data_IF_635715838621
#
_entry.id   IF_635715838621
#
_cell.length_a   1.000
_cell.length_b   1.000
_cell.length_c   1.000
_cell.angle_alpha   90.00
_cell.angle_beta   90.00
_cell.angle_gamma   90.00
#
_symmetry.space_group_name_H-M   'P 1'
#
loop_
_entity.id
_entity.type
_entity.pdbx_description
1 polymer ?
#
# COMPACT_ATOMS: atom_id res chain seq x y z
N UNK A 1 16.01 -4.68 -61.40
CA UNK A 1 16.74 -5.61 -60.16
C UNK A 1 14.79 -5.46 -59.33
N UNK A 2 14.24 -6.22 -58.82
CA UNK A 2 13.61 -6.37 -58.16
C UNK A 2 14.08 -6.10 -56.50
N UNK A 3 13.75 -5.58 -55.51
CA UNK A 3 13.97 -5.58 -53.93
C UNK A 3 13.58 -6.63 -53.72
N UNK A 4 14.55 -7.44 -53.40
CA UNK A 4 15.17 -8.38 -51.48
C UNK A 4 13.91 -7.78 -50.89
N UNK A 5 12.85 -8.17 -49.98
CA UNK A 5 12.98 -7.95 -48.92
C UNK A 5 13.69 -8.54 -48.06
N UNK A 6 14.47 -7.76 -47.21
CA UNK A 6 15.17 -9.23 -46.04
C UNK A 6 14.13 -8.93 -45.29
N UNK A 7 13.97 -10.43 -44.49
CA UNK A 7 13.37 -10.95 -43.20
C UNK A 7 13.92 -10.42 -41.86
N UNK A 8 13.56 -9.16 -41.50
CA UNK A 8 13.96 -8.87 -40.38
C UNK A 8 13.09 -9.78 -39.19
N UNK A 9 14.12 -10.10 -38.08
CA UNK A 9 13.35 -11.17 -37.07
C UNK A 9 12.42 -10.31 -37.16
N UNK A 10 11.11 -11.36 -36.52
CA UNK A 10 10.11 -11.30 -36.07
C UNK A 10 10.02 -10.63 -35.00
N UNK A 11 9.81 -9.17 -34.82
CA UNK A 11 9.66 -8.58 -33.14
C UNK A 11 8.06 -8.87 -33.32
N UNK A 12 7.87 -9.11 -31.42
CA UNK A 12 6.78 -9.55 -31.03
C UNK A 12 6.30 -8.48 -30.66
N UNK A 13 4.71 -7.64 -31.31
CA UNK A 13 4.17 -6.34 -30.85
C UNK A 13 3.62 -6.49 -29.50
N UNK A 14 3.70 -4.94 -28.74
CA UNK A 14 3.40 -4.78 -27.55
C UNK A 14 1.93 -5.58 -27.13
N UNK A 15 0.79 -5.46 -27.97
CA UNK A 15 -0.26 -6.23 -27.84
C UNK A 15 -0.07 -7.93 -27.46
N UNK A 16 0.59 -8.15 -28.48
CA UNK A 16 0.69 -9.42 -28.36
C UNK A 16 1.81 -10.45 -27.36
N UNK A 17 2.44 -9.20 -26.70
CA UNK A 17 3.47 -9.75 -25.27
C UNK A 17 2.02 -9.23 -24.29
N UNK A 18 1.32 -8.19 -23.97
CA UNK A 18 0.13 -8.19 -23.57
C UNK A 18 -1.00 -9.08 -23.03
N UNK A 19 -1.07 -9.66 -24.39
CA UNK A 19 -2.23 -10.96 -24.09
C UNK A 19 -1.65 -11.87 -23.87
N UNK A 20 -0.06 -12.62 -24.15
CA UNK A 20 0.78 -13.73 -24.01
C UNK A 20 0.74 -13.13 -22.27
N UNK A 21 0.92 -12.46 -21.41
CA UNK A 21 1.34 -12.26 -20.26
C UNK A 21 0.10 -12.25 -19.07
N UNK A 22 -1.14 -12.15 -19.92
CA UNK A 22 -2.65 -12.18 -19.24
C UNK A 22 -3.05 -13.59 -19.31
N UNK A 23 -2.81 -13.81 -19.93
CA UNK A 23 -3.92 -15.77 -20.59
C UNK A 23 -2.77 -16.81 -19.05
N UNK A 24 -4.50 -16.99 -18.21
CA UNK A 24 -3.83 -17.79 -17.38
C UNK A 24 -3.77 -19.44 -17.92
N UNK A 25 -4.03 -19.74 -19.17
CA UNK A 25 -3.29 -21.13 -19.48
C UNK A 25 -1.99 -21.36 -19.56
N UNK A 26 -1.51 -20.36 -19.60
CA UNK A 26 0.31 -20.41 -19.45
C UNK A 26 0.34 -20.65 -17.90
N UNK A 27 -0.71 -20.86 -16.79
CA UNK A 27 -0.28 -21.38 -15.98
C UNK A 27 -1.19 -22.46 -15.43
N UNK A 28 -1.84 -23.28 -16.03
CA UNK A 28 -2.62 -24.11 -16.25
C UNK A 28 -3.76 -24.20 -16.41
N UNK A 29 -4.48 -23.20 -16.28
CA UNK A 29 -5.94 -22.83 -16.58
C UNK A 29 -6.19 -22.46 -17.69
N UNK A 30 -6.99 -23.01 -18.39
CA UNK A 30 -7.65 -22.61 -19.91
C UNK A 30 -9.32 -22.05 -19.82
N UNK A 31 -9.88 -21.15 -20.33
CA UNK A 31 -11.02 -20.91 -20.14
C UNK A 31 -11.77 -20.93 -21.49
N UNK A 32 -12.76 -21.65 -21.24
CA UNK A 32 -13.63 -22.50 -22.63
C UNK A 32 -14.88 -21.31 -22.60
N UNK A 33 -15.05 -20.88 -23.43
CA UNK A 33 -16.21 -19.96 -23.56
C UNK A 33 -16.23 -18.76 -24.21
N UNK A 34 -17.25 -17.82 -24.34
CA UNK A 34 -16.67 -16.52 -24.89
C UNK A 34 -17.75 -15.23 -23.82
N UNK A 35 -16.84 -14.26 -23.47
CA UNK A 35 -16.70 -13.17 -22.65
C UNK A 35 -18.05 -12.20 -22.84
N UNK A 36 -19.16 -12.67 -22.04
CA UNK A 36 -20.57 -11.53 -22.54
C UNK A 36 -21.45 -12.46 -22.26
N UNK A 37 -21.59 -14.01 -23.15
CA UNK A 37 -22.67 -14.75 -23.39
C UNK A 37 -22.83 -15.49 -22.19
N UNK A 38 -21.98 -16.71 -22.20
CA UNK A 38 -21.73 -17.55 -21.12
C UNK A 38 -20.92 -17.61 -20.13
N UNK A 39 -20.98 -18.63 -19.08
CA UNK A 39 -20.37 -18.35 -18.03
C UNK A 39 -18.93 -19.44 -18.33
N UNK A 40 -17.35 -18.92 -18.09
CA UNK A 40 -16.36 -19.76 -18.50
C UNK A 40 -16.01 -20.84 -18.19
N UNK A 41 -16.29 -21.93 -19.46
CA UNK A 41 -15.93 -23.21 -17.97
C UNK A 41 -14.03 -23.17 -17.72
N UNK A 42 -13.65 -23.24 -16.71
CA UNK A 42 -11.78 -23.42 -16.36
C UNK A 42 -11.38 -25.16 -17.10
N UNK A 43 -10.87 -25.51 -17.36
CA UNK A 43 -10.42 -26.30 -17.91
C UNK A 43 -9.11 -26.71 -17.83
N UNK A 44 -8.56 -27.61 -16.58
CA UNK A 44 -6.68 -27.82 -16.41
C UNK A 44 -6.08 -28.17 -17.43
N UNK A 45 -4.89 -27.41 -17.88
CA UNK A 45 -3.99 -28.15 -18.82
C UNK A 45 -2.58 -27.46 -18.41
N UNK A 46 -1.72 -28.60 -19.17
CA UNK A 46 -0.23 -28.50 -18.75
C UNK A 46 -0.15 -27.12 -18.44
N UNK A 47 0.62 -26.97 -17.34
CA UNK A 47 1.14 -25.21 -16.66
C UNK A 47 2.31 -25.11 -17.66
N UNK A 48 2.69 -24.05 -18.44
CA UNK A 48 4.02 -23.60 -18.79
C UNK A 48 5.32 -22.75 -17.78
N UNK A 49 3.89 -22.06 -17.02
CA UNK A 49 4.49 -21.03 -15.61
C UNK A 49 4.12 -21.37 -14.30
N UNK A 50 4.71 -21.19 -13.37
CA UNK A 50 3.81 -21.83 -12.21
C UNK A 50 2.96 -20.55 -11.74
N UNK A 51 1.91 -20.86 -10.89
CA UNK A 51 0.47 -20.32 -10.52
C UNK A 51 1.43 -19.18 -9.95
N UNK A 52 2.39 -18.85 -8.74
CA UNK A 52 2.75 -17.78 -8.22
C UNK A 52 3.56 -16.89 -9.10
N UNK A 53 4.82 -17.59 -9.94
CA UNK A 53 4.85 -16.26 -11.44
C UNK A 53 3.94 -15.82 -11.84
N UNK A 54 2.82 -16.27 -12.28
CA UNK A 54 1.97 -15.61 -12.91
C UNK A 54 1.02 -14.78 -12.27
N UNK A 55 0.73 -14.85 -11.44
CA UNK A 55 0.11 -14.37 -10.49
C UNK A 55 1.09 -12.94 -9.41
N UNK A 56 2.17 -13.34 -9.76
CA UNK A 56 3.14 -12.17 -9.32
C UNK A 56 3.42 -11.10 -10.85
N UNK A 57 3.29 -11.46 -11.88
CA UNK A 57 2.94 -11.06 -12.95
C UNK A 57 1.98 -10.11 -13.54
N UNK A 58 0.82 -10.61 -12.67
CA UNK A 58 -0.92 -10.01 -12.73
C UNK A 58 -0.70 -8.54 -11.84
N UNK A 59 0.04 -8.66 -10.75
CA UNK A 59 0.74 -7.50 -9.58
C UNK A 59 1.10 -6.61 -10.92
N UNK A 60 2.24 -7.04 -11.25
CA UNK A 60 3.85 -6.40 -11.71
C UNK A 60 2.59 -5.45 -13.15
N UNK A 61 1.34 -6.45 -13.88
CA UNK A 61 0.95 -5.26 -14.66
C UNK A 61 -0.18 -4.40 -14.15
N UNK A 62 -0.98 -5.07 -13.13
CA UNK A 62 -1.75 -3.93 -12.57
C UNK A 62 -0.99 -2.65 -11.90
N UNK A 63 0.29 -3.24 -11.71
CA UNK A 63 1.12 -1.16 -10.91
C UNK A 63 1.75 -1.03 -12.33
N UNK A 64 2.09 -1.60 -13.42
CA UNK A 64 2.28 -0.72 -14.25
C UNK A 64 1.09 -0.14 -15.37
N UNK A 65 0.63 -0.64 -15.42
CA UNK A 65 -1.22 -0.04 -15.69
C UNK A 65 -1.46 1.12 -15.12
N UNK A 66 -1.24 1.21 -13.71
CA UNK A 66 -1.69 2.39 -12.66
C UNK A 66 -0.43 3.55 -12.97
N UNK A 67 0.45 3.29 -12.70
CA UNK A 67 2.15 4.02 -13.28
C UNK A 67 1.88 4.62 -14.57
N UNK A 68 1.55 4.00 -15.78
CA UNK A 68 1.73 4.12 -16.78
C UNK A 68 1.58 5.58 -17.98
N UNK A 69 2.82 5.97 -18.24
CA UNK A 69 2.70 7.39 -18.93
C UNK A 69 1.82 8.29 -19.91
N UNK A 70 0.93 6.63 -20.39
CA UNK A 70 -0.21 7.31 -21.46
C UNK A 70 -0.84 8.17 -21.23
N UNK A 71 -0.89 8.65 -22.34
CA UNK A 71 -1.87 10.39 -22.21
C UNK A 71 -1.35 11.69 -21.37
N UNK A 72 -0.22 11.09 -21.13
CA UNK A 72 0.41 12.61 -20.23
C UNK A 72 1.04 14.11 -20.87
N UNK A 73 0.16 15.16 -21.08
CA UNK A 73 0.89 16.17 -21.74
C UNK A 73 1.60 16.60 -21.35
N UNK A 74 2.19 17.13 -19.43
CA UNK A 74 2.62 18.01 -19.04
C UNK A 74 3.35 16.77 -17.64
N UNK A 75 4.57 17.67 -17.38
CA UNK A 75 5.56 16.67 -16.00
C UNK A 75 4.72 16.82 -14.87
N UNK A 76 4.68 15.77 -14.30
CA UNK A 76 4.16 15.85 -12.40
C UNK A 76 5.27 15.11 -11.73
N UNK A 77 5.99 16.00 -10.97
CA UNK A 77 6.46 15.14 -10.38
C UNK A 77 5.94 13.62 -9.21
N UNK A 78 5.20 14.22 -8.67
CA UNK A 78 4.24 12.92 -7.58
C UNK A 78 3.09 12.84 -7.94
N UNK A 79 2.99 12.54 -9.48
CA UNK A 79 2.11 12.39 -10.16
C UNK A 79 1.57 10.61 -9.90
N UNK A 80 0.49 10.47 -9.49
CA UNK A 80 -0.39 9.48 -8.88
C UNK A 80 0.38 8.47 -7.63
N UNK A 81 1.08 9.53 -7.07
CA UNK A 81 2.25 9.54 -5.33
C UNK A 81 0.96 9.97 -4.60
N UNK A 82 0.29 11.03 -4.73
CA UNK A 82 -0.44 11.77 -3.72
C UNK A 82 -1.79 11.34 -3.63
N UNK A 83 -2.13 11.38 -2.50
CA UNK A 83 -3.77 10.53 -1.93
C UNK A 83 -4.49 11.99 -1.20
N UNK A 84 -5.34 12.30 -1.06
CA UNK A 84 -6.25 12.94 -0.24
C UNK A 84 -6.72 12.64 1.02
N UNK A 85 -6.11 13.50 2.40
CA UNK A 85 -5.76 12.71 3.51
C UNK A 85 -7.68 13.12 3.66
N UNK A 86 -8.50 13.72 3.68
CA UNK A 86 -9.88 14.20 3.68
C UNK A 86 -11.26 13.00 3.24
N UNK A 87 -10.64 12.25 1.72
CA UNK A 87 -11.91 11.75 1.25
C UNK A 87 -10.80 10.27 0.45
N UNK A 88 -9.61 10.13 0.84
CA UNK A 88 -9.03 9.14 0.69
C UNK A 88 -8.65 8.53 -1.39
N UNK A 89 -9.23 9.53 -1.73
CA UNK A 89 -9.24 9.92 -3.05
C UNK A 89 -7.82 10.20 -3.79
N UNK A 90 -7.26 9.35 -5.19
CA UNK A 90 -5.74 9.46 -5.62
C UNK A 90 -6.20 11.05 -5.83
N UNK A 91 -5.01 11.91 -5.81
CA UNK A 91 -5.43 13.48 -6.50
C UNK A 91 -4.29 13.20 -7.61
N UNK A 92 -5.50 14.07 -8.90
CA UNK A 92 -5.03 13.90 -10.14
C UNK A 92 -4.10 14.87 -10.44
N UNK A 93 -3.25 14.92 -11.60
CA UNK A 93 -2.61 16.51 -12.06
C UNK A 93 -3.65 16.58 -13.37
N UNK A 94 -3.95 17.97 -13.19
CA UNK A 94 -4.61 18.77 -14.30
C UNK A 94 -3.80 20.48 -14.37
N UNK A 95 -3.82 20.52 -15.89
CA UNK A 95 -3.34 21.60 -16.05
C UNK A 95 -4.34 22.85 -16.63
N UNK A 96 -3.82 24.09 -16.52
CA UNK A 96 -4.76 25.53 -16.88
C UNK A 96 -3.98 26.51 -17.49
N UNK A 97 -4.22 26.13 -18.83
CA UNK A 97 -3.80 27.00 -19.94
C UNK A 97 -3.65 28.41 -19.78
N UNK A 98 -3.49 30.01 -19.68
CA UNK A 98 -3.58 31.05 -19.38
C UNK A 98 -2.51 31.64 -20.04
N UNK A 99 -2.79 32.38 -21.69
CA UNK A 99 -2.33 32.83 -22.97
C UNK A 99 -1.88 31.84 -23.67
N UNK A 100 -0.10 31.95 -22.69
CA UNK A 100 1.09 31.16 -23.84
C UNK A 100 1.70 30.40 -22.51
N UNK A 101 1.14 30.62 -21.01
CA UNK A 101 1.88 30.15 -19.85
C UNK A 101 0.66 28.92 -19.75
N UNK A 102 1.15 27.71 -19.29
CA UNK A 102 0.92 26.37 -19.00
C UNK A 102 1.02 26.41 -17.32
N UNK A 103 0.28 26.54 -16.43
CA UNK A 103 0.21 26.25 -15.36
C UNK A 103 -0.62 24.63 -14.64
N UNK A 104 0.44 23.85 -13.82
CA UNK A 104 -0.19 22.97 -13.40
C UNK A 104 -0.29 22.79 -12.13
N UNK A 105 -1.23 21.76 -11.62
CA UNK A 105 -1.86 21.41 -10.04
C UNK A 105 -2.36 20.54 -10.10
N UNK A 106 -2.31 20.08 -8.88
CA UNK A 106 -2.77 18.95 -8.06
C UNK A 106 -3.77 18.93 -7.59
N UNK A 107 -5.00 18.11 -7.95
CA UNK A 107 -6.85 18.15 -7.58
C UNK A 107 -7.09 17.16 -7.12
N UNK A 108 -8.31 17.05 -5.99
CA UNK A 108 -9.01 15.96 -5.49
C UNK A 108 -9.52 16.16 -6.49
N UNK A 109 -10.14 14.54 -6.99
CA UNK A 109 -11.35 14.51 -8.34
C UNK A 109 -12.47 14.44 -7.56
N UNK A 110 -12.73 14.70 -6.00
CA UNK A 110 -14.02 14.73 -5.27
C UNK A 110 -14.38 16.11 -5.39
N UNK A 111 -13.94 17.45 -6.02
CA UNK A 111 -14.07 18.91 -6.19
C UNK A 111 -14.71 19.30 -6.97
N UNK A 112 -14.84 17.86 -8.58
CA UNK A 112 -15.78 17.78 -10.02
C UNK A 112 -16.61 16.90 -9.09
N UNK A 113 -16.72 15.56 -8.59
CA UNK A 113 -17.49 15.39 -8.43
C UNK A 113 -18.48 15.54 -7.42
N UNK A 114 -19.72 16.14 -7.48
CA UNK A 114 -20.69 16.46 -6.49
C UNK A 114 -20.93 15.72 -5.76
N UNK A 115 -20.88 14.19 -5.56
CA UNK A 115 -20.90 13.27 -5.16
C UNK A 115 -20.36 12.75 -3.04
N UNK A 116 -18.94 13.74 -3.39
CA UNK A 116 -18.58 13.57 -2.04
C UNK A 116 -18.14 14.96 -1.28
N UNK A 117 -18.59 15.22 -0.53
CA UNK A 117 -17.94 16.04 0.61
C UNK A 117 -16.55 16.61 0.73
N UNK A 118 -15.52 17.11 0.02
CA UNK A 118 -14.54 17.19 0.05
C UNK A 118 -13.64 19.28 -0.25
N UNK A 119 -13.58 19.78 1.10
CA UNK A 119 -12.67 20.74 1.42
C UNK A 119 -11.46 20.78 0.44
N UNK A 120 -10.43 19.73 0.07
CA UNK A 120 -9.08 19.56 -0.58
C UNK A 120 -9.21 20.54 -1.40
N UNK A 121 -8.32 22.02 -1.27
CA UNK A 121 -7.78 22.78 -2.32
C UNK A 121 -6.90 22.54 -3.64
N UNK A 122 -7.01 22.83 -4.37
CA UNK A 122 -6.13 22.42 -5.13
C UNK A 122 -4.60 23.05 -5.02
N UNK A 123 -3.37 22.21 -5.43
CA UNK A 123 -2.36 22.50 -5.49
C UNK A 123 -1.80 23.01 -6.14
N UNK A 124 -0.25 24.32 -6.26
CA UNK A 124 0.54 24.29 -7.45
C UNK A 124 1.21 22.96 -7.43
N UNK A 125 1.38 22.50 -8.67
CA UNK A 125 2.80 21.56 -8.93
C UNK A 125 3.76 21.74 -8.85
N UNK A 126 3.74 22.37 -9.67
CA UNK A 126 5.87 23.12 -9.16
C UNK A 126 6.04 23.68 -7.74
N UNK A 127 5.12 23.95 -7.18
CA UNK A 127 5.12 24.08 -5.21
C UNK A 127 5.69 23.44 -4.99
N UNK A 128 4.98 21.73 -5.09
CA UNK A 128 4.45 20.68 -4.29
C UNK A 128 5.83 19.89 -4.70
N UNK A 129 6.11 19.60 -5.73
CA UNK A 129 7.17 18.94 -6.78
C UNK A 129 8.57 19.58 -6.05
N UNK A 130 8.20 20.88 -6.16
CA UNK A 130 9.60 21.30 -5.25
C UNK A 130 10.39 20.91 -4.15
N UNK A 131 8.56 21.50 -3.33
CA UNK A 131 9.12 20.97 -2.00
C UNK A 131 9.65 19.66 -1.24
N UNK A 132 8.95 18.56 -2.35
CA UNK A 132 8.99 17.22 -2.18
C UNK A 132 10.23 16.92 -2.73
N UNK A 133 11.13 17.11 -3.68
CA UNK A 133 11.92 17.20 -4.43
C UNK A 133 13.60 18.01 -2.94
N UNK A 134 13.42 18.71 -2.74
CA UNK A 134 14.13 19.36 -1.74
C UNK A 134 13.92 18.73 -0.47
N UNK A 135 12.89 17.99 -0.11
CA UNK A 135 12.60 17.17 1.05
C UNK A 135 13.54 15.87 0.68
N UNK A 136 13.85 15.17 -0.28
CA UNK A 136 14.37 13.90 -0.59
C UNK A 136 15.77 14.36 -0.75
N UNK A 137 16.47 15.66 -1.15
CA UNK A 137 17.80 16.04 -1.39
C UNK A 137 18.35 15.65 0.13
N UNK A 138 17.39 16.59 1.01
CA UNK A 138 18.15 16.59 2.16
C UNK A 138 18.37 15.48 3.03
N UNK A 139 17.25 14.83 3.02
CA UNK A 139 17.08 13.48 3.83
C UNK A 139 18.08 12.25 2.57
N UNK A 140 18.62 12.58 1.31
CA UNK A 140 19.10 11.75 0.74
C UNK A 140 20.99 12.29 1.47
N UNK A 141 21.53 13.51 1.33
CA UNK A 141 22.61 14.34 1.84
C UNK A 141 22.69 13.92 3.44
N UNK A 142 21.73 13.80 4.13
CA UNK A 142 22.32 14.14 5.70
C UNK A 142 21.89 12.16 6.18
N UNK A 143 22.97 11.74 6.05
CA UNK A 143 23.28 9.91 6.54
C UNK A 143 22.78 10.14 8.24
N UNK A 144 22.67 11.36 8.68
CA UNK A 144 22.41 10.34 10.60
C UNK A 144 21.24 10.52 10.17
N UNK A 145 20.44 11.61 9.67
CA UNK A 145 18.09 11.58 9.57
C UNK A 145 18.38 10.38 8.56
N UNK A 146 18.76 9.63 7.73
CA UNK A 146 18.49 8.73 6.93
C UNK A 146 19.04 7.19 7.72
N UNK A 147 19.90 7.38 8.57
CA UNK A 147 19.70 6.07 9.89
C UNK A 147 18.52 6.11 11.08
N UNK A 148 18.55 7.30 11.35
CA UNK A 148 17.37 7.86 12.26
C UNK A 148 16.13 7.14 11.72
N UNK A 149 15.94 7.87 10.60
CA UNK A 149 14.67 7.05 9.85
C UNK A 149 14.58 5.40 9.35
N UNK A 150 15.57 5.00 9.29
CA UNK A 150 15.98 3.40 9.17
C UNK A 150 15.66 2.61 10.09
N UNK A 151 15.77 3.44 11.77
CA UNK A 151 15.81 2.50 12.62
C UNK A 151 14.24 3.13 12.93
N UNK A 152 13.87 4.03 12.87
CA UNK A 152 12.59 4.40 13.32
C UNK A 152 11.48 3.60 12.27
N UNK A 153 11.71 2.93 11.33
CA UNK A 153 10.81 2.12 10.36
C UNK A 153 10.64 0.94 10.63
N UNK A 154 12.27 0.22 11.30
CA UNK A 154 12.13 -0.66 11.85
C UNK A 154 11.45 -1.27 13.24
N UNK A 155 11.53 -0.43 14.24
CA UNK A 155 10.67 -0.16 15.02
C UNK A 155 8.92 -0.36 14.78
N UNK A 156 9.07 0.47 13.59
CA UNK A 156 7.17 0.72 13.14
C UNK A 156 7.04 -0.94 12.67
N UNK A 157 7.50 -1.46 11.64
CA UNK A 157 7.71 -2.90 11.31
C UNK A 157 7.90 -3.56 12.42
N UNK A 158 8.57 -3.59 13.40
CA UNK A 158 8.76 -4.66 14.85
C UNK A 158 7.18 -3.99 15.32
N UNK A 159 6.43 -3.18 15.67
CA UNK A 159 5.47 -3.14 15.84
C UNK A 159 4.47 -3.85 15.33
N UNK A 160 4.08 -3.24 14.04
CA UNK A 160 3.19 -3.71 13.09
C UNK A 160 3.18 -5.42 13.24
N UNK A 161 3.99 -5.99 13.11
CA UNK A 161 4.65 -7.65 13.11
C UNK A 161 4.33 -8.17 14.45
N UNK A 162 3.98 -7.55 15.76
CA UNK A 162 3.67 -8.16 16.77
C UNK A 162 2.31 -8.98 16.96
N UNK A 163 1.29 -9.04 16.34
CA UNK A 163 0.37 -10.24 16.12
C UNK A 163 0.38 -10.73 15.30
N UNK A 164 1.19 -10.09 14.28
CA UNK A 164 1.50 -11.91 13.62
C UNK A 164 2.53 -12.80 14.31
N UNK A 165 3.79 -11.69 14.71
CA UNK A 165 4.41 -12.96 15.90
C UNK A 165 3.85 -13.98 17.17
N UNK A 166 2.74 -12.96 17.50
CA UNK A 166 2.22 -13.36 18.01
C UNK A 166 0.95 -14.90 17.94
N UNK A 167 0.66 -14.46 17.16
CA UNK A 167 -0.05 -15.79 16.12
C UNK A 167 0.84 -17.28 15.91
N UNK A 168 2.02 -16.70 15.30
CA UNK A 168 3.33 -17.55 14.86
C UNK A 168 3.65 -18.37 16.28
N UNK A 169 3.60 -17.57 17.42
CA UNK A 169 3.92 -18.62 18.90
C UNK A 169 2.97 -19.33 19.28
N UNK A 170 1.34 -19.20 19.17
CA UNK A 170 0.16 -19.90 19.01
C UNK A 170 0.29 -21.15 18.18
N UNK A 171 0.77 -20.77 16.93
CA UNK A 171 0.89 -22.28 15.68
C UNK A 171 1.76 -23.04 16.41
N UNK A 172 3.21 -22.43 16.09
CA UNK A 172 4.27 -23.09 17.19
C UNK A 172 3.73 -24.00 17.81
N UNK A 173 3.17 -23.85 19.64
CA UNK A 173 2.73 -24.20 20.35
C UNK A 173 1.79 -24.91 20.07
N UNK A 174 0.62 -24.77 19.00
CA UNK A 174 0.20 -25.99 18.63
C UNK A 174 0.61 -27.51 17.68
N UNK A 175 1.23 -27.00 17.05
CA UNK A 175 2.61 -27.68 16.60
C UNK A 175 2.94 -28.88 17.53
N UNK A 176 3.72 -28.36 18.20
CA UNK A 176 4.45 -28.88 19.07
C UNK A 176 3.16 -29.67 20.10
N UNK A 177 2.30 -29.18 20.80
CA UNK A 177 1.12 -30.24 21.61
C UNK A 177 0.68 -31.48 20.33
N UNK A 178 0.37 -30.98 19.38
CA UNK A 178 -0.02 -32.61 18.27
C UNK A 178 0.61 -33.72 18.20
N UNK A 179 2.76 -32.81 18.26
CA UNK A 179 3.36 -33.74 18.40
C UNK A 179 3.56 -34.59 18.90
N UNK A 180 3.77 -34.02 20.60
CA UNK A 180 2.98 -34.47 21.83
C UNK A 180 2.25 -35.79 21.63
N UNK A 181 1.00 -35.64 21.27
CA UNK A 181 -0.01 -36.46 21.09
C UNK A 181 0.55 -37.04 20.29
N UNK A 182 1.20 -37.40 19.57
CA UNK A 182 1.36 -38.25 18.29
C UNK A 182 2.19 -39.20 18.69
N UNK A 183 3.62 -38.83 19.84
CA UNK A 183 4.24 -39.75 19.97
C UNK A 183 3.44 -40.59 21.68
N UNK A 184 2.50 -40.17 22.25
CA UNK A 184 1.56 -40.58 23.33
C UNK A 184 1.08 -41.35 22.45
N UNK A 185 0.56 -41.06 21.48
CA UNK A 185 -0.91 -42.25 20.57
C UNK A 185 0.47 -43.35 20.08
N UNK A 186 1.20 -43.57 20.00
CA UNK A 186 2.16 -44.08 19.37
C UNK A 186 2.88 -45.10 20.87
N UNK A 187 3.12 -44.46 21.60
CA UNK A 187 3.18 -45.07 23.43
C UNK A 187 1.69 -46.05 23.61
N UNK A 188 0.63 -45.77 23.54
CA UNK A 188 -0.65 -46.25 23.98
C UNK A 188 -0.57 -47.29 22.91
N UNK A 189 -0.46 -46.90 21.68
CA UNK A 189 -0.32 -48.42 20.76
C UNK A 189 0.40 -49.79 21.03
N UNK A 190 1.60 -49.25 21.15
CA UNK A 190 2.75 -50.17 21.92
C UNK A 190 2.12 -51.02 23.55
N UNK A 191 1.43 -50.17 24.07
CA UNK A 191 0.71 -50.86 25.15
C UNK A 191 -0.07 -52.06 24.57
N UNK A 192 -1.08 -52.48 23.43
CA UNK A 192 -1.65 -52.73 23.17
C UNK A 192 -2.76 -52.49 23.19
N UNK A 193 -3.23 -51.39 24.25
CA UNK A 193 -4.86 -50.79 24.27
C UNK A 193 -5.65 -50.24 23.45
N UNK A 194 -5.16 -50.18 22.20
CA UNK A 194 -5.95 -49.94 20.87
C UNK A 194 -6.11 -50.82 20.04
N UNK A 195 -6.79 -50.88 18.72
CA UNK A 195 -6.66 -51.76 17.49
C UNK A 195 -6.02 -50.79 16.25
N UNK A 196 -5.37 -51.37 15.32
CA UNK A 196 -4.87 -50.71 14.60
C UNK A 196 -5.77 -49.71 13.41
N UNK A 197 -6.89 -50.12 13.36
CA UNK A 197 -7.72 -49.17 12.37
C UNK A 197 -7.97 -48.18 13.23
N UNK A 198 -7.94 -47.74 14.51
CA UNK A 198 -8.11 -46.83 15.65
C UNK A 198 -6.76 -45.89 15.94
N UNK A 199 -6.55 -46.50 15.34
CA UNK A 199 -4.60 -45.74 15.11
C UNK A 199 -3.94 -45.01 14.26
N UNK A 200 -4.33 -46.24 13.22
CA UNK A 200 -4.24 -45.22 11.58
C UNK A 200 -5.71 -43.93 11.57
N UNK A 201 -6.79 -44.01 11.91
CA UNK A 201 -7.68 -43.00 11.80
C UNK A 201 -7.12 -41.90 12.74
N UNK A 202 -6.74 -42.04 14.05
CA UNK A 202 -6.00 -40.93 14.59
C UNK A 202 -4.91 -40.37 14.61
N UNK A 203 -3.82 -41.28 14.00
CA UNK A 203 -2.68 -40.92 13.39
C UNK A 203 -3.06 -39.56 12.20
N UNK A 204 -3.63 -40.39 11.24
CA UNK A 204 -4.12 -39.72 9.30
C UNK A 204 -4.81 -37.94 10.08
N UNK A 205 -5.54 -38.04 11.03
CA UNK A 205 -5.90 -36.53 11.86
C UNK A 205 -5.25 -36.12 12.51
N UNK A 206 -3.83 -36.50 13.06
CA UNK A 206 -3.06 -35.31 14.00
C UNK A 206 -1.93 -35.35 12.88
N UNK A 207 -1.64 -35.40 11.72
CA UNK A 207 -1.08 -35.33 10.50
C UNK A 207 -1.66 -34.51 9.67
N UNK A 208 -2.46 -34.63 9.19
CA UNK A 208 -3.41 -33.55 8.68
C UNK A 208 -3.41 -32.31 9.03
N UNK A 209 -3.53 -32.53 10.94
CA UNK A 209 -3.76 -30.50 11.18
C UNK A 209 -2.47 -30.10 11.28
N UNK A 210 -1.34 -31.17 11.79
CA UNK A 210 0.22 -30.69 12.06
C UNK A 210 0.80 -29.89 10.22
N UNK A 211 0.04 -30.69 9.33
CA UNK A 211 0.75 -30.34 7.92
C UNK A 211 0.03 -28.93 7.73
N UNK A 212 -1.39 -28.77 8.42
CA UNK A 212 -2.24 -27.66 8.30
C UNK A 212 -1.88 -26.33 8.70
N UNK A 213 -1.20 -26.91 10.12
CA UNK A 213 -0.48 -25.61 10.58
C UNK A 213 1.19 -24.99 10.48
N UNK A 214 1.70 -26.39 9.83
CA UNK A 214 2.77 -26.11 9.42
C UNK A 214 2.91 -25.12 8.08
N UNK A 215 1.96 -25.17 7.10
CA UNK A 215 1.32 -24.27 6.20
C UNK A 215 1.44 -23.06 6.65
N UNK A 216 0.42 -22.53 7.73
CA UNK A 216 -0.12 -21.18 7.86
C UNK A 216 1.67 -20.84 9.03
N UNK A 217 2.20 -21.49 9.13
CA UNK A 217 3.46 -21.75 10.21
C UNK A 217 4.10 -20.87 8.55
N UNK A 218 4.37 -21.45 7.76
CA UNK A 218 5.35 -21.12 7.22
C UNK A 218 4.80 -20.03 5.88
N UNK A 219 3.51 -19.84 6.02
CA UNK A 219 2.97 -18.34 5.59
C UNK A 219 3.29 -17.46 6.28
N UNK A 220 2.78 -17.30 7.69
CA UNK A 220 3.36 -16.25 8.98
C UNK A 220 4.97 -15.70 8.63
N UNK A 221 5.59 -16.33 8.47
CA UNK A 221 7.50 -16.54 8.03
C UNK A 221 7.52 -16.27 7.31
N UNK A 222 6.93 -15.99 6.20
CA UNK A 222 6.91 -15.56 4.87
C UNK A 222 6.77 -14.28 4.91
N UNK A 223 5.69 -13.90 5.56
CA UNK A 223 4.91 -12.62 5.89
C UNK A 223 5.93 -11.36 6.96
N UNK A 224 6.82 -11.80 8.22
CA UNK A 224 7.53 -11.44 8.48
C UNK A 224 8.69 -10.94 7.73
N UNK A 225 9.27 -11.69 7.21
CA UNK A 225 10.69 -11.57 6.31
C UNK A 225 10.32 -10.65 4.68
N UNK A 226 8.95 -10.48 4.57
CA UNK A 226 9.06 -9.59 3.68
C UNK A 226 8.96 -7.75 4.61
N UNK A 227 8.60 -7.91 5.87
CA UNK A 227 8.12 -7.01 6.36
C UNK A 227 9.75 -6.22 6.83
N UNK A 228 10.67 -7.25 7.39
CA UNK A 228 11.90 -6.53 8.34
C UNK A 228 13.06 -6.61 7.13
N UNK A 229 13.36 -5.46 7.41
CA UNK A 229 14.28 -4.69 7.13
C UNK A 229 15.86 -4.82 7.88
N UNK A 230 16.42 -5.69 7.47
CA UNK A 230 17.88 -6.16 7.70
C UNK A 230 19.07 -4.98 8.31
N UNK A 231 19.83 -5.21 9.17
CA UNK A 231 20.97 -4.46 9.19
C UNK A 231 21.82 -4.10 7.73
N UNK A 232 21.99 -5.53 7.05
CA UNK A 232 22.49 -5.13 5.52
C UNK A 232 21.85 -4.67 4.73
N UNK A 233 20.63 -5.01 4.66
CA UNK A 233 19.33 -3.89 3.50
C UNK A 233 19.56 -2.75 4.60
N UNK A 234 19.70 -2.13 5.66
CA UNK A 234 19.80 -0.75 5.88
C UNK A 234 21.45 -0.29 5.47
N UNK A 235 22.77 -1.33 5.45
CA UNK A 235 23.76 -0.64 5.06
C UNK A 235 24.13 -0.31 3.52
N UNK A 236 22.74 -1.30 2.60
CA UNK A 236 23.12 -1.31 1.46
C UNK A 236 22.09 -0.17 1.13
N UNK A 237 21.05 0.62 1.85
CA UNK A 237 20.40 1.78 1.56
C UNK A 237 21.03 2.73 1.55
N UNK A 238 21.68 2.88 3.08
CA UNK A 238 22.39 3.78 3.43
C UNK A 238 23.81 3.98 2.09
N UNK A 239 24.25 3.15 1.79
CA UNK A 239 25.72 3.12 0.22
C UNK A 239 25.08 3.70 -0.58
N UNK A 240 23.78 3.42 -1.17
CA UNK A 240 22.81 3.65 -2.42
C UNK A 240 22.31 5.20 -2.14
N UNK A 241 22.13 5.36 -1.33
CA UNK A 241 21.87 7.18 -0.61
C UNK A 241 23.32 7.98 -0.85
N UNK A 242 24.83 7.16 -0.40
CA UNK A 242 25.81 8.26 -0.59
C UNK A 242 26.30 8.10 -1.82
N UNK A 243 25.68 7.75 -2.82
CA UNK A 243 26.10 7.33 -4.51
C UNK A 243 25.42 7.97 -5.06
N UNK A 244 23.88 8.47 -4.26
CA UNK A 244 22.46 8.81 -5.21
C UNK A 244 23.20 10.27 -4.94
N UNK A 245 23.48 11.25 -3.58
CA UNK A 245 23.99 12.14 -3.33
C UNK A 245 25.15 12.98 -3.84
N UNK A 246 26.00 12.20 -4.74
CA UNK A 246 27.82 12.46 -5.26
C UNK A 246 26.89 13.28 -6.68
N UNK A 247 25.76 12.37 -7.27
CA UNK A 247 25.23 12.54 -8.65
C UNK A 247 23.62 13.46 -8.26
N UNK A 248 23.54 13.98 -7.39
CA UNK A 248 22.18 14.54 -6.93
C UNK A 248 22.26 16.28 -7.25
N UNK A 249 23.46 16.81 -7.43
CA UNK A 249 23.44 18.24 -8.49
C UNK A 249 22.76 18.12 -9.79
N UNK A 250 23.98 17.02 -10.79
CA UNK A 250 23.68 16.60 -11.97
C UNK A 250 22.39 16.13 -12.74
N UNK A 251 21.19 15.62 -11.48
CA UNK A 251 20.48 15.34 -11.74
C UNK A 251 19.34 16.67 -11.18
N UNK A 252 19.50 17.33 -10.67
CA UNK A 252 18.33 18.47 -10.60
C UNK A 252 17.48 19.21 -12.04
N UNK A 253 18.28 18.99 -13.04
CA UNK A 253 17.86 19.20 -14.72
C UNK A 253 16.83 18.41 -14.79
N UNK A 254 17.21 16.95 -14.69
CA UNK A 254 16.61 16.33 -15.22
C UNK A 254 15.63 15.65 -14.35
N UNK A 255 14.09 15.80 -15.40
CA UNK A 255 13.02 15.20 -14.92
C UNK A 255 12.77 13.60 -14.50
N UNK A 256 13.64 12.87 -15.94
CA UNK A 256 13.30 11.54 -15.76
C UNK A 256 14.36 10.84 -14.78
N UNK A 257 15.31 11.31 -14.10
CA UNK A 257 16.34 10.83 -13.10
C UNK A 257 15.47 11.59 -11.92
N UNK A 258 15.17 12.64 -11.71
CA UNK A 258 14.16 13.05 -10.55
C UNK A 258 12.63 11.76 -10.07
N UNK A 259 12.72 11.32 -11.42
CA UNK A 259 10.87 10.77 -11.26
C UNK A 259 11.66 9.48 -10.80
N UNK A 260 12.66 8.79 -11.38
CA UNK A 260 13.08 7.53 -11.58
C UNK A 260 13.52 6.86 -9.67
N UNK A 261 14.35 8.55 -9.16
CA UNK A 261 14.83 8.34 -7.84
C UNK A 261 13.10 8.35 -7.03
N UNK A 262 12.37 9.40 -7.06
CA UNK A 262 10.75 9.21 -6.20
C UNK A 262 10.31 7.70 -6.50
N UNK A 263 10.54 7.15 -7.81
CA UNK A 263 10.06 5.82 -7.83
C UNK A 263 10.40 4.18 -6.91
N UNK A 264 11.74 4.80 -6.72
CA UNK A 264 12.84 4.02 -6.23
C UNK A 264 12.65 3.74 -4.83
N UNK A 265 13.24 5.20 -4.24
CA UNK A 265 12.24 5.28 -3.02
C UNK A 265 10.67 5.35 -2.40
N UNK A 266 9.88 4.78 -3.33
CA UNK A 266 8.53 4.59 -3.43
C UNK A 266 7.64 5.92 -2.50
N UNK A 267 8.33 7.30 -3.15
CA UNK A 267 7.71 8.09 -2.27
C UNK A 267 6.36 8.57 -2.41
N UNK A 268 5.82 8.45 -1.17
CA UNK A 268 4.47 8.93 -1.30
C UNK A 268 3.92 9.99 -0.56
N UNK A 269 2.38 10.68 -1.17
CA UNK A 269 2.01 12.38 -0.27
C UNK A 269 0.77 12.24 -0.37
N UNK A 270 0.68 12.58 1.22
CA UNK A 270 -0.98 12.58 1.68
C UNK A 270 -0.94 14.24 1.99
N UNK A 271 -1.72 14.81 1.21
CA UNK A 271 -2.08 16.16 0.94
C UNK A 271 -3.81 16.73 2.28
N UNK A 272 -3.40 17.22 3.04
CA UNK A 272 -4.58 17.94 3.58
C UNK A 272 -4.40 19.06 3.81
N UNK A 273 -6.05 19.30 4.68
CA UNK A 273 -6.27 21.31 5.14
C UNK A 273 -5.79 21.23 6.43
N UNK A 274 -5.04 21.55 7.19
CA UNK A 274 -4.78 22.17 8.65
C UNK A 274 -4.90 23.82 8.85
N UNK A 275 -5.95 24.07 9.72
CA UNK A 275 -5.82 25.17 10.11
C UNK A 275 -6.31 26.79 9.05
N UNK A 276 -6.14 25.86 8.32
CA UNK A 276 -6.90 26.37 6.63
C UNK A 276 -5.83 26.64 5.75
N UNK A 277 -4.16 26.23 6.32
CA UNK A 277 -3.23 25.84 5.13
C UNK A 277 -3.05 24.67 4.53
N UNK A 278 -2.44 24.82 3.65
CA UNK A 278 -2.13 22.78 2.87
C UNK A 278 -1.14 22.34 3.32
N UNK A 279 -1.17 20.96 3.79
CA UNK A 279 -0.09 20.37 4.36
C UNK A 279 -0.04 19.28 3.69
N UNK A 280 1.37 19.01 3.34
CA UNK A 280 1.66 17.31 2.82
C UNK A 280 2.61 16.70 3.59
N UNK A 281 2.09 15.60 4.26
CA UNK A 281 2.56 14.71 4.91
C UNK A 281 3.37 13.86 3.81
N UNK A 282 4.93 13.34 3.63
CA UNK A 282 5.74 13.06 3.09
C UNK A 282 5.97 11.71 3.65
N UNK A 283 6.29 10.49 2.84
CA UNK A 283 6.77 9.35 3.49
C UNK A 283 7.18 8.24 2.93
N UNK A 284 8.24 7.77 2.53
CA UNK A 284 9.01 7.08 1.93
C UNK A 284 9.20 5.59 2.59
N UNK A 285 9.80 4.40 1.50
CA UNK A 285 10.55 3.49 2.29
C UNK A 285 11.22 3.79 3.72
N UNK A 286 11.79 4.46 3.68
CA UNK A 286 12.72 4.80 5.17
C UNK A 286 12.75 6.23 5.71
N UNK A 287 11.01 7.03 5.58
CA UNK A 287 11.01 7.64 6.82
C UNK A 287 9.32 8.30 6.31
N UNK A 288 8.66 9.36 7.41
CA UNK A 288 7.43 10.13 7.37
C UNK A 288 8.15 11.28 7.91
N UNK A 289 7.71 12.39 7.31
CA UNK A 289 7.52 13.86 7.14
C UNK A 289 6.95 14.58 6.68
N UNK A 290 6.00 15.81 7.65
CA UNK A 290 5.10 16.88 7.99
C UNK A 290 5.53 18.12 6.80
N UNK A 291 5.33 18.73 6.14
CA UNK A 291 5.76 19.92 5.81
C UNK A 291 4.37 21.17 5.40
N UNK A 292 4.33 22.52 5.65
CA UNK A 292 3.48 23.10 4.95
C UNK A 292 3.60 23.66 3.83
N UNK A 293 2.79 23.92 2.91
CA UNK A 293 3.06 24.14 1.48
C UNK A 293 2.51 25.55 1.18
N UNK A 294 3.93 26.46 1.21
CA UNK A 294 3.37 27.90 0.61
C UNK A 294 3.55 28.57 -0.52
N UNK A 295 2.31 28.93 -1.18
CA UNK A 295 2.59 29.35 -2.19
C UNK A 295 4.06 29.80 -2.61
N UNK A 296 4.61 29.91 -3.56
CA UNK A 296 5.91 30.64 -4.12
C UNK A 296 5.53 31.84 -5.01
N UNK A 297 4.41 32.53 -4.56
CA UNK A 297 4.21 34.06 -5.17
C UNK A 297 3.89 35.03 -4.49
N UNK A 298 4.08 34.64 -2.90
CA UNK A 298 4.53 36.05 -2.04
C UNK A 298 5.94 35.78 -1.85
N UNK A 299 7.00 36.84 -2.61
CA UNK A 299 8.42 36.92 -1.78
C UNK A 299 8.21 38.36 -0.66
N UNK A 300 8.12 37.21 0.66
CA UNK A 300 8.74 37.86 1.60
C UNK A 300 10.16 37.10 1.71
N UNK A 301 11.42 38.24 1.93
CA UNK A 301 12.80 37.25 2.05
C UNK A 301 12.86 37.65 3.74
N UNK A 302 12.30 37.84 4.48
CA UNK A 302 12.68 37.66 5.61
C UNK A 302 11.91 36.65 6.23
N UNK A 303 12.70 35.46 7.16
CA UNK A 303 11.96 33.73 7.63
C UNK A 303 11.13 32.87 6.55
N UNK A 304 12.49 32.16 6.13
CA UNK A 304 12.51 30.78 5.94
C UNK A 304 12.89 30.07 7.63
N UNK A 305 11.73 30.50 8.87
CA UNK A 305 12.19 29.36 9.77
C UNK A 305 11.14 28.09 9.65
N UNK A 306 11.99 26.80 8.85
CA UNK A 306 11.35 25.32 9.55
C UNK A 306 10.95 25.66 10.81
N UNK A 307 9.72 25.42 11.15
CA UNK A 307 9.14 25.28 12.23
C UNK A 307 8.58 23.65 12.38
N UNK A 308 9.78 22.98 12.56
CA UNK A 308 9.31 21.62 12.99
C UNK A 308 8.74 21.56 14.31
N UNK A 309 7.66 21.21 14.11
CA UNK A 309 6.83 21.22 15.11
C UNK A 309 6.45 19.36 16.01
N UNK A 310 7.31 18.81 16.51
CA UNK A 310 6.98 17.92 17.29
C UNK A 310 5.54 17.24 18.05
N UNK A 311 5.11 16.50 17.48
CA UNK A 311 3.50 16.12 18.01
C UNK A 311 3.93 15.44 19.44
N UNK A 312 3.12 16.21 20.35
CA UNK A 312 3.25 16.08 21.92
C UNK A 312 2.08 16.96 22.77
N UNK A 313 1.20 16.53 23.93
CA UNK A 313 1.16 17.88 24.45
C UNK A 313 1.63 17.64 25.74
N UNK A 314 2.72 18.36 25.32
CA UNK A 314 3.92 18.83 26.42
C UNK A 314 4.00 19.79 27.11
N UNK A 315 4.13 19.72 28.55
CA UNK A 315 4.23 21.04 29.11
C UNK A 315 5.90 21.80 29.12
N UNK A 316 5.89 23.18 28.76
CA UNK A 316 7.23 23.42 28.41
C UNK A 316 8.08 22.90 29.75
N UNK A 317 9.59 22.58 29.80
CA UNK A 317 9.97 22.29 31.27
C UNK A 317 10.66 23.66 32.10
N UNK A 318 10.43 23.44 33.18
CA UNK A 318 11.08 24.75 34.37
C UNK A 318 12.32 24.69 34.06
N UNK A 319 12.58 26.00 33.02
CA UNK A 319 13.73 26.37 32.81
C UNK A 319 14.03 27.52 32.20
N UNK A 320 15.49 28.27 32.21
CA UNK A 320 15.64 29.75 31.27
C UNK A 320 15.33 29.45 30.09
N UNK A 321 15.03 30.18 29.50
CA UNK A 321 14.52 29.81 27.63
C UNK A 321 15.63 30.47 27.17
N UNK A 322 15.96 29.95 25.20
CA UNK A 322 17.24 30.26 25.16
C UNK A 322 16.54 31.67 24.38
N UNK A 323 17.19 32.56 23.75
CA UNK A 323 17.68 34.05 23.35
C UNK A 323 16.44 33.83 22.36
N UNK A 324 15.37 34.65 22.54
CA UNK A 324 14.38 35.15 21.06
C UNK A 324 12.99 34.24 21.43
N UNK A 325 13.32 33.77 22.11
CA UNK A 325 11.92 32.62 23.29
C UNK A 325 11.01 33.81 23.94
N UNK A 326 9.69 33.91 23.87
CA UNK A 326 8.93 34.45 25.13
C UNK A 326 8.20 33.17 25.19
N UNK A 327 7.45 33.34 26.76
CA UNK A 327 6.63 32.53 26.77
C UNK A 327 5.54 32.53 26.62
N UNK A 328 4.50 31.83 26.20
CA UNK A 328 2.75 32.06 25.80
C UNK A 328 2.44 32.75 27.13
N UNK A 329 1.78 33.43 26.72
CA UNK A 329 0.90 34.18 27.83
C UNK A 329 -0.21 33.33 28.47
N UNK A 330 -0.13 33.42 29.80
CA UNK A 330 -1.05 32.17 30.18
C UNK A 330 -1.92 32.93 30.74
N UNK A 331 -3.73 32.31 30.27
CA UNK A 331 -5.20 32.66 30.48
C UNK A 331 -4.99 33.46 32.23
N UNK A 332 -5.31 34.42 32.24
CA UNK A 332 -5.75 34.79 33.70
C UNK A 332 -6.73 34.42 33.89
N UNK A 333 -6.94 33.75 35.59
CA UNK A 333 -8.07 33.10 35.88
C UNK A 333 -9.22 34.25 36.54
N UNK A 334 -10.37 33.51 36.74
CA UNK A 334 -11.63 34.04 37.05
C UNK A 334 -12.58 32.82 38.20
N UNK A 335 -13.36 32.66 38.95
CA UNK A 335 -13.27 31.53 39.48
C UNK A 335 -14.48 31.23 39.45
N UNK A 336 -14.11 29.86 39.83
CA UNK A 336 -15.30 29.14 40.84
C UNK A 336 -16.97 28.68 40.40
N UNK A 337 -17.01 26.88 40.13
CA UNK A 337 -18.18 26.34 41.04
C UNK A 337 -16.95 24.47 40.70
N UNK A 338 -17.48 24.12 41.85
CA UNK A 338 -17.28 22.61 41.79
C UNK A 338 -18.18 22.06 41.79
N UNK A 339 -18.48 20.91 40.86
CA UNK A 339 -20.01 20.02 40.86
C UNK A 339 -20.00 19.37 39.63
N UNK A 340 -20.15 17.98 39.94
CA UNK A 340 -19.75 16.58 39.50
C UNK A 340 -19.95 15.64 38.64
N UNK A 341 -18.58 14.96 38.28
CA UNK A 341 -18.75 14.03 37.24
C UNK A 341 -20.01 13.19 36.41
N UNK A 342 -20.00 13.42 35.24
CA UNK A 342 -21.12 13.06 34.38
C UNK A 342 -20.56 12.25 33.50
N UNK A 343 -20.81 10.81 33.24
CA UNK A 343 -20.90 9.79 32.38
C UNK A 343 -19.88 9.94 31.12
N UNK A 344 -19.47 9.02 30.43
CA UNK A 344 -18.67 9.30 28.60
C UNK A 344 -19.96 8.53 27.74
N UNK A 345 -20.19 9.28 26.94
CA UNK A 345 -20.94 8.41 25.91
C UNK A 345 -20.54 7.51 25.00
N UNK A 346 -21.53 6.26 24.79
CA UNK A 346 -21.45 5.02 24.90
C UNK A 346 -20.70 4.69 23.83
N UNK A 347 -19.72 3.43 23.22
CA UNK A 347 -19.25 2.51 22.64
C UNK A 347 -20.56 2.28 21.66
N UNK A 348 -20.39 2.72 20.59
CA UNK A 348 -21.65 1.52 19.58
C UNK A 348 -20.78 0.12 19.18
N UNK A 349 -21.77 -0.74 19.39
CA UNK A 349 -21.24 -2.29 19.39
C UNK A 349 -20.76 -3.09 18.03
N UNK A 350 -19.84 -3.95 18.05
CA UNK A 350 -19.66 -4.34 16.40
C UNK A 350 -21.08 -4.82 15.94
N UNK A 351 -20.59 -4.89 14.46
CA UNK A 351 -21.42 -5.48 13.47
C UNK A 351 -21.27 -6.94 13.60
N UNK A 352 -22.60 -7.58 13.66
CA UNK A 352 -22.72 -9.61 13.81
C UNK A 352 -22.22 -9.76 12.08
N UNK A 353 -21.16 -10.69 12.30
CA UNK A 353 -21.30 -11.54 11.25
C UNK A 353 -22.42 -12.48 11.06
N UNK A 354 -23.16 -12.86 10.40
CA UNK A 354 -24.06 -14.11 10.36
C UNK A 354 -25.10 -14.43 8.83
N UNK A 355 -24.66 -15.58 8.57
CA UNK A 355 -25.27 -16.01 7.72
C UNK A 355 -26.80 -16.18 7.44
N UNK A 356 -27.52 -15.83 6.55
CA UNK A 356 -28.98 -16.42 6.34
C UNK A 356 -29.56 -16.43 4.73
N UNK A 357 -29.33 -17.77 4.56
CA UNK A 357 -30.59 -18.18 3.08
C UNK A 357 -31.64 -17.39 3.26
N UNK A 358 -31.86 -16.69 2.31
CA UNK A 358 -33.40 -16.22 1.83
C UNK A 358 -33.17 -16.54 0.50
N UNK A 359 -34.38 -17.71 0.12
CA UNK A 359 -34.84 -18.39 -1.02
C UNK A 359 -35.86 -16.94 -2.06
N UNK A 360 -35.25 -16.66 -2.78
CA UNK A 360 -36.42 -16.19 -4.00
C UNK A 360 -36.59 -16.88 -5.10
N UNK A 361 -37.85 -17.57 -4.87
CA UNK A 361 -38.75 -18.51 -5.52
C UNK A 361 -39.12 -17.56 -6.85
N UNK A 362 -39.36 -17.60 -7.95
CA UNK A 362 -39.82 -16.96 -9.14
C UNK A 362 -40.94 -18.29 -9.61
N UNK A 363 -42.24 -17.57 -8.86
CA UNK A 363 -43.27 -18.81 -9.38
C UNK A 363 -43.65 -18.57 -10.75
N UNK A 364 -44.80 -19.84 -10.90
CA UNK A 364 -44.55 -20.24 -12.15
C UNK A 364 -45.25 -19.57 -13.40
N UNK A 365 -44.28 -19.68 -14.49
CA UNK A 365 -44.39 -18.90 -15.85
C UNK A 365 -45.75 -19.96 -16.51
N UNK A 366 -46.45 -19.59 -16.75
CA UNK A 366 -47.85 -19.77 -17.92
C UNK A 366 -47.13 -20.69 -19.19
N UNK A 367 -47.74 -21.79 -19.02
CA UNK A 367 -47.78 -22.82 -20.51
C UNK A 367 -48.83 -21.99 -21.50
N UNK A 368 -48.27 -21.95 -22.78
CA UNK A 368 -49.01 -21.73 -23.73
C UNK A 368 -48.09 -22.58 -24.72
N UNK A 369 -49.16 -23.21 -25.95
CA UNK A 369 -48.75 -24.56 -26.47
C UNK A 369 -47.86 -24.31 -27.63
N UNK A 370 -47.30 -25.81 -27.63
CA UNK A 370 -46.54 -26.05 -29.22
C UNK A 370 -46.99 -25.90 -30.65
N UNK A 371 -46.03 -25.37 -31.45
CA UNK A 371 -45.98 -25.42 -32.91
C UNK A 371 -44.67 -26.01 -33.15
N UNK A 372 -45.46 -27.26 -33.25
CA UNK A 372 -44.88 -28.15 -34.08
C UNK A 372 -45.03 -28.48 -35.52
N UNK A 373 -44.31 -28.36 -36.72
CA UNK A 373 -43.92 -28.42 -37.92
C UNK A 373 -43.31 -29.01 -38.11
N UNK A 374 -43.12 -29.57 -39.63
CA UNK A 374 -42.64 -31.39 -39.91
C UNK A 374 -41.35 -31.56 -40.55
N UNK A 375 -40.98 -32.74 -40.20
CA UNK A 375 -40.35 -33.71 -41.34
C UNK A 375 -39.11 -33.44 -41.18
#
# INVERSE_FOLDING_TARGET
>A
EPQVKTLGWARWSRPSLHKLLKNETYAGVWHYGKEGKDELIPVEVPAIVSRETWDAAQVRLAKNRADSPRNRKYNYLMGRRIRCGVCGLKIAGQSKKDGEKVYTYYVCPSNKEYARECNMKSVRGADLDAAVWEWVKSFLTNPKALAEGLEGYREDCAKESLPVRERLAVVSALIDDNQAQLNKLLDLYLSGEFTREMWTERKARLEATIAALEREQAGLVAHLKEQSLTDEQIQTLMNFAAMVSENLEAMDNDFDAKRRLIEELDVQATLTMEDGEKVAYVSCIVGEDAFCIVPMGTRDRSETRWACRPRGRGRCPPGPLPAGCRRCPSPAGGPGRDGPCLRPPRVPPPLPGGSSRARWAPGPRRSRPGRGRPA
#
